data_IF_722512054410
#
_entry.id   IF_722512054410
#
_cell.length_a   1.000
_cell.length_b   1.000
_cell.length_c   1.000
_cell.angle_alpha   90.00
_cell.angle_beta   90.00
_cell.angle_gamma   90.00
#
_symmetry.space_group_name_H-M   'P 1'
#
loop_
_entity.id
_entity.type
_entity.pdbx_description
1 polymer ?
#
# COMPACT_ATOMS: atom_id res chain seq x y z
N UNK A 1 -45.53 -27.94 -19.28
CA UNK A 1 -44.61 -28.02 -18.02
C UNK A 1 -43.34 -28.09 -18.66
N UNK A 2 -42.04 -28.02 -18.31
CA UNK A 2 -41.83 -26.68 -17.11
C UNK A 2 -41.46 -25.54 -17.31
N UNK A 3 -41.47 -24.33 -16.78
CA UNK A 3 -40.88 -23.18 -16.34
C UNK A 3 -39.67 -23.19 -15.87
N UNK A 4 -38.74 -22.38 -16.82
CA UNK A 4 -37.31 -21.93 -16.42
C UNK A 4 -37.34 -20.84 -15.35
N UNK A 5 -37.82 -20.73 -14.42
CA UNK A 5 -37.47 -19.78 -13.34
C UNK A 5 -36.97 -20.57 -12.66
N UNK A 6 -35.76 -19.76 -12.25
CA UNK A 6 -34.31 -19.99 -11.76
C UNK A 6 -32.81 -18.77 -11.22
N UNK A 7 -33.62 -18.00 -11.36
CA UNK A 7 -32.64 -17.15 -10.78
C UNK A 7 -33.31 -16.61 -9.08
N UNK A 8 -32.69 -18.08 -8.46
CA UNK A 8 -32.34 -17.80 -7.03
C UNK A 8 -32.42 -16.47 -6.47
N UNK A 9 -33.22 -16.00 -5.70
CA UNK A 9 -33.04 -14.48 -4.66
C UNK A 9 -32.08 -14.45 -3.84
N UNK A 10 -31.70 -15.89 -3.15
CA UNK A 10 -30.52 -16.17 -2.02
C UNK A 10 -29.22 -15.06 -2.06
N UNK A 11 -28.64 -15.05 -3.59
CA UNK A 11 -27.82 -14.11 -3.86
C UNK A 11 -27.66 -12.69 -3.39
N UNK A 12 -29.21 -11.83 -3.43
CA UNK A 12 -29.15 -10.56 -3.34
C UNK A 12 -29.03 -10.50 -2.02
N UNK A 13 -28.67 -11.34 -1.18
CA UNK A 13 -28.75 -10.48 0.38
C UNK A 13 -27.23 -10.27 1.14
N UNK A 14 -25.98 -10.69 0.86
CA UNK A 14 -24.68 -11.05 1.33
C UNK A 14 -24.21 -9.47 1.64
N UNK A 15 -24.48 -8.64 0.99
CA UNK A 15 -23.74 -7.18 1.43
C UNK A 15 -24.81 -6.26 2.04
N UNK A 16 -25.40 -6.44 2.32
CA UNK A 16 -26.68 -5.36 3.16
C UNK A 16 -27.02 -6.38 4.92
N UNK A 17 -26.77 -7.47 4.81
CA UNK A 17 -27.16 -8.33 5.87
C UNK A 17 -26.35 -7.52 7.22
N UNK A 18 -24.84 -7.29 7.25
CA UNK A 18 -24.38 -6.80 8.27
C UNK A 18 -25.21 -5.50 8.60
N UNK A 19 -25.61 -4.70 7.79
CA UNK A 19 -25.99 -3.62 8.57
C UNK A 19 -27.22 -3.33 8.96
N UNK A 20 -27.81 -4.39 9.20
CA UNK A 20 -29.27 -4.32 9.78
C UNK A 20 -29.34 -5.69 11.42
N UNK A 21 -28.42 -5.55 11.80
CA UNK A 21 -28.48 -6.13 12.91
C UNK A 21 -28.25 -5.03 14.11
N UNK A 22 -29.52 -4.55 14.44
CA UNK A 22 -29.33 -3.86 16.01
C UNK A 22 -29.35 -4.42 16.81
N UNK A 23 -27.97 -4.95 17.48
CA UNK A 23 -27.73 -5.26 18.52
C UNK A 23 -26.50 -4.70 19.34
N UNK A 24 -26.24 -5.22 20.59
CA UNK A 24 -25.45 -4.23 21.38
C UNK A 24 -24.00 -4.28 21.34
N UNK A 25 -22.70 -3.64 21.33
CA UNK A 25 -21.77 -3.45 22.42
C UNK A 25 -21.12 -4.84 21.81
N UNK A 26 -19.48 -4.77 20.84
CA UNK A 26 -18.67 -5.61 20.70
C UNK A 26 -18.13 -5.36 19.93
N UNK A 27 -16.66 -4.57 19.93
CA UNK A 27 -16.12 -3.60 18.94
C UNK A 27 -14.75 -4.82 18.70
N UNK A 28 -14.91 -5.90 17.64
CA UNK A 28 -14.19 -6.70 17.15
C UNK A 28 -13.41 -6.82 15.34
N UNK A 29 -12.21 -5.71 16.11
CA UNK A 29 -11.63 -4.93 14.77
C UNK A 29 -11.12 -5.90 14.14
N UNK A 30 -10.82 -7.31 14.09
CA UNK A 30 -10.88 -8.34 13.65
C UNK A 30 -11.53 -8.78 12.56
N UNK A 31 -13.26 -8.80 12.93
CA UNK A 31 -14.37 -8.90 12.30
C UNK A 31 -14.53 -8.00 10.90
N UNK A 32 -14.10 -6.68 11.14
CA UNK A 32 -14.04 -5.64 10.51
C UNK A 32 -12.94 -5.98 9.44
N UNK A 33 -11.56 -6.19 9.82
CA UNK A 33 -10.66 -6.80 8.93
C UNK A 33 -10.72 -8.04 7.81
N UNK A 34 -11.78 -9.18 8.20
CA UNK A 34 -11.91 -9.96 7.74
C UNK A 34 -13.66 -8.98 6.28
N UNK A 35 -13.93 -8.41 7.06
CA UNK A 35 -15.18 -7.68 6.16
C UNK A 35 -14.35 -7.34 4.83
N UNK A 36 -13.38 -6.53 5.37
CA UNK A 36 -12.80 -5.49 4.30
C UNK A 36 -12.09 -6.43 3.37
N UNK A 37 -11.44 -7.35 3.93
CA UNK A 37 -10.78 -8.55 2.66
C UNK A 37 -11.67 -9.52 2.24
N UNK A 38 -12.74 -9.78 2.24
CA UNK A 38 -14.20 -10.07 1.62
C UNK A 38 -14.59 -8.99 0.92
N UNK A 39 -14.93 -7.99 1.09
CA UNK A 39 -15.07 -6.58 0.36
C UNK A 39 -14.09 -6.41 -0.87
N UNK A 40 -12.96 -6.28 -0.30
CA UNK A 40 -11.41 -6.77 -1.23
C UNK A 40 -11.69 -7.55 -2.21
N UNK A 41 -12.15 -9.05 -1.97
CA UNK A 41 -12.19 -9.95 -3.09
C UNK A 41 -13.22 -9.72 -3.87
N UNK A 42 -14.50 -9.12 -3.19
CA UNK A 42 -15.82 -8.59 -4.63
C UNK A 42 -15.95 -7.62 -5.45
N UNK A 43 -14.86 -6.32 -4.81
CA UNK A 43 -14.02 -5.14 -5.34
C UNK A 43 -12.82 -5.87 -6.59
N UNK A 44 -12.08 -6.55 -6.37
CA UNK A 44 -10.92 -6.91 -7.06
C UNK A 44 -11.80 -7.83 -8.15
N UNK A 45 -12.80 -8.83 -7.57
CA UNK A 45 -12.83 -9.76 -8.85
C UNK A 45 -14.25 -9.35 -9.65
N UNK A 46 -14.68 -8.25 -9.73
CA UNK A 46 -15.34 -7.09 -10.19
C UNK A 46 -16.90 -7.55 -10.28
N UNK A 47 -17.26 -8.03 -9.38
CA UNK A 47 -18.34 -8.42 -8.85
C UNK A 47 -19.37 -7.67 -8.39
N UNK A 48 -18.95 -6.58 -7.85
CA UNK A 48 -19.47 -5.19 -7.64
C UNK A 48 -19.76 -4.19 -8.81
N UNK A 49 -18.60 -4.17 -9.42
CA UNK A 49 -18.83 -3.56 -10.53
C UNK A 49 -20.02 -4.03 -11.74
N UNK A 50 -20.10 -5.34 -11.65
CA UNK A 50 -21.47 -5.90 -12.71
C UNK A 50 -23.05 -5.49 -11.51
N UNK A 51 -22.95 -5.36 -10.43
CA UNK A 51 -24.03 -5.03 -10.11
C UNK A 51 -24.34 -3.66 -10.33
N UNK A 52 -23.12 -2.54 -10.13
CA UNK A 52 -23.77 -1.12 -10.28
C UNK A 52 -24.19 -0.78 -11.75
N UNK A 53 -23.60 -1.52 -12.73
CA UNK A 53 -23.51 -1.46 -14.01
C UNK A 53 -24.69 -2.29 -14.28
N UNK A 54 -25.12 -3.26 -13.78
CA UNK A 54 -27.03 -3.44 -13.63
C UNK A 54 -28.03 -2.72 -13.21
N UNK A 55 -27.57 -2.21 -12.05
CA UNK A 55 -28.31 -1.26 -11.79
C UNK A 55 -28.46 -0.01 -12.17
N UNK A 56 -27.51 0.63 -12.98
CA UNK A 56 -27.75 2.33 -13.61
C UNK A 56 -28.26 1.19 -14.94
N UNK A 57 -27.89 0.49 -15.37
CA UNK A 57 -28.57 0.22 -17.01
C UNK A 57 -29.99 -0.30 -16.69
N UNK A 58 -30.43 -0.71 -15.27
CA UNK A 58 -31.80 -0.85 -15.16
C UNK A 58 -32.64 1.08 -14.98
N UNK A 59 -32.10 1.71 -14.39
CA UNK A 59 -32.27 2.52 -14.03
C UNK A 59 -32.53 3.54 -15.13
N UNK A 60 -31.55 3.58 -16.11
CA UNK A 60 -31.58 3.97 -17.48
C UNK A 60 -32.59 3.58 -17.95
N UNK A 61 -32.53 1.98 -18.86
CA UNK A 61 -33.66 1.69 -19.14
C UNK A 61 -35.30 1.43 -18.89
N UNK A 62 -35.48 2.21 -17.35
CA UNK A 62 -36.59 2.63 -16.68
C UNK A 62 -37.48 4.25 -16.81
N UNK A 63 -36.27 5.07 -17.78
CA UNK A 63 -37.03 6.22 -18.01
C UNK A 63 -36.73 6.38 -19.67
N UNK A 64 -37.09 5.59 -20.29
CA UNK A 64 -37.03 6.09 -21.82
C UNK A 64 -38.33 5.24 -22.10
N UNK A 65 -39.48 6.31 -22.39
CA UNK A 65 -40.55 6.73 -23.64
C UNK A 65 -39.79 6.37 -24.99
N UNK A 66 -40.35 6.07 -25.59
CA UNK A 66 -39.97 6.08 -27.29
C UNK A 66 -39.20 6.71 -27.76
N UNK A 67 -37.61 6.09 -27.73
CA UNK A 67 -36.82 6.06 -29.14
C UNK A 67 -35.72 5.83 -29.43
N UNK A 68 -36.06 4.70 -29.84
CA UNK A 68 -34.77 3.54 -30.78
C UNK A 68 -33.73 4.35 -31.50
N UNK A 69 -32.40 4.89 -30.79
CA UNK A 69 -31.25 5.96 -31.43
C UNK A 69 -30.09 4.80 -30.99
N UNK A 70 -29.87 3.94 -31.32
CA UNK A 70 -28.87 3.02 -30.91
C UNK A 70 -27.40 3.09 -31.49
N UNK A 71 -26.93 4.88 -31.20
CA UNK A 71 -25.88 5.02 -31.31
C UNK A 71 -24.83 6.11 -30.06
N UNK A 72 -26.28 6.32 -29.38
CA UNK A 72 -25.83 6.89 -27.96
C UNK A 72 -24.84 6.52 -27.02
N UNK A 73 -23.62 5.97 -26.61
CA UNK A 73 -22.87 5.53 -25.85
C UNK A 73 -23.36 6.51 -24.26
N UNK A 74 -24.12 5.13 -23.95
CA UNK A 74 -24.23 5.60 -22.55
C UNK A 74 -23.52 6.10 -21.41
N UNK A 75 -23.88 6.80 -20.25
CA UNK A 75 -22.87 7.19 -19.61
C UNK A 75 -22.49 6.31 -18.40
N UNK A 76 -23.19 4.82 -17.88
CA UNK A 76 -23.02 3.96 -17.93
C UNK A 76 -21.79 2.88 -18.78
N UNK A 77 -21.54 3.37 -20.27
CA UNK A 77 -20.76 2.86 -21.20
C UNK A 77 -19.21 3.50 -20.80
N UNK A 78 -19.43 4.94 -20.95
CA UNK A 78 -18.38 5.90 -20.52
C UNK A 78 -17.73 5.32 -19.12
N UNK A 79 -18.37 5.14 -17.84
CA UNK A 79 -17.85 4.70 -16.41
C UNK A 79 -17.46 3.37 -16.66
N UNK A 80 -17.78 2.37 -17.55
CA UNK A 80 -17.16 0.79 -17.07
C UNK A 80 -16.73 0.48 -18.64
N UNK A 81 -16.17 1.56 -19.71
CA UNK A 81 -15.66 1.04 -21.02
C UNK A 81 -14.12 0.80 -20.02
N UNK A 82 -13.83 -0.26 -20.53
CA UNK A 82 -12.23 -1.17 -20.14
C UNK A 82 -11.68 -0.61 -20.67
N UNK A 83 -11.71 0.16 -22.18
CA UNK A 83 -10.52 0.97 -22.57
C UNK A 83 -10.12 2.21 -22.18
N UNK A 84 -11.00 3.03 -21.10
CA UNK A 84 -10.32 3.70 -20.25
C UNK A 84 -9.60 3.04 -19.19
N UNK A 85 -8.77 2.65 -19.87
CA UNK A 85 -7.15 1.80 -19.18
C UNK A 85 -6.74 3.43 -19.00
N UNK A 86 -6.45 3.91 -18.17
CA UNK A 86 -5.70 5.32 -17.73
C UNK A 86 -4.12 4.80 -18.14
N UNK A 87 -3.64 5.17 -19.55
CA UNK A 87 -2.80 5.07 -20.17
C UNK A 87 -1.21 5.73 -18.98
N UNK A 88 -1.24 5.92 -17.67
CA UNK A 88 -0.44 6.41 -16.71
C UNK A 88 0.69 5.63 -16.93
N UNK A 89 1.55 6.44 -17.70
CA UNK A 89 3.27 5.63 -17.28
C UNK A 89 3.46 6.24 -16.39
N UNK A 90 4.38 5.41 -15.81
CA UNK A 90 5.17 5.70 -14.23
C UNK A 90 6.13 6.75 -14.87
N UNK A 91 6.72 8.04 -13.90
CA UNK A 91 7.62 9.42 -13.75
C UNK A 91 8.64 8.08 -13.70
N UNK A 92 8.75 6.84 -13.01
CA UNK A 92 9.91 6.53 -12.64
C UNK A 92 10.52 5.75 -14.20
N UNK A 93 11.71 5.05 -13.33
CA UNK A 93 12.70 4.92 -14.64
C UNK A 93 12.64 2.95 -13.54
N UNK A 94 11.94 1.62 -14.67
CA UNK A 94 12.20 0.45 -14.18
C UNK A 94 13.37 0.01 -12.56
N UNK A 95 14.35 0.84 -13.03
CA UNK A 95 15.87 0.36 -12.17
C UNK A 95 15.28 1.49 -10.79
N UNK A 96 14.80 2.47 -11.01
CA UNK A 96 14.65 3.33 -9.83
C UNK A 96 13.42 2.70 -8.86
N UNK A 97 12.49 2.02 -9.62
CA UNK A 97 11.39 1.54 -9.01
C UNK A 97 12.08 0.16 -8.14
N UNK A 98 12.68 -0.93 -9.20
CA UNK A 98 13.15 -2.17 -8.40
C UNK A 98 14.38 -1.85 -6.84
N UNK A 99 15.21 -0.64 -7.49
CA UNK A 99 15.76 -0.20 -5.84
C UNK A 99 14.95 0.03 -4.76
N UNK A 100 14.23 0.55 -4.83
CA UNK A 100 12.83 1.57 -4.12
C UNK A 100 12.15 0.08 -3.46
N UNK A 101 12.12 -0.97 -4.37
CA UNK A 101 11.07 -1.96 -3.93
C UNK A 101 11.77 -2.56 -2.96
N UNK A 102 13.69 -3.33 -3.69
CA UNK A 102 14.51 -4.01 -2.65
C UNK A 102 14.60 -3.13 -0.96
N UNK A 103 15.18 -2.31 -1.51
CA UNK A 103 15.26 -1.53 0.09
C UNK A 103 14.19 -1.47 1.03
N UNK A 104 13.42 -0.94 0.14
CA UNK A 104 11.89 -0.81 1.30
C UNK A 104 11.04 -2.37 1.62
N UNK A 105 11.56 -3.75 0.59
CA UNK A 105 11.26 -4.84 1.62
C UNK A 105 12.70 -5.15 2.55
N UNK A 106 13.79 -4.71 2.44
CA UNK A 106 14.78 -5.07 3.18
C UNK A 106 14.21 -4.39 4.37
N UNK A 107 13.59 -3.53 4.99
CA UNK A 107 12.98 -2.35 5.95
C UNK A 107 12.04 -3.11 6.76
N UNK A 108 11.26 -3.46 5.69
CA UNK A 108 10.12 -4.27 5.77
C UNK A 108 10.42 -5.55 6.95
N UNK A 109 11.33 -6.22 6.46
CA UNK A 109 11.84 -7.80 6.94
C UNK A 109 12.92 -7.19 8.55
N UNK A 110 13.29 -6.11 8.60
CA UNK A 110 14.34 -5.75 9.75
C UNK A 110 13.30 -5.46 10.69
N UNK A 111 12.22 -4.37 10.30
CA UNK A 111 10.95 -3.66 11.58
C UNK A 111 10.71 -5.30 11.90
N UNK A 112 10.20 -6.23 10.85
CA UNK A 112 9.51 -7.19 11.95
C UNK A 112 9.95 -7.58 12.36
N UNK A 113 11.20 -8.42 12.38
CA UNK A 113 12.12 -8.94 13.01
C UNK A 113 12.27 -7.76 14.36
N UNK A 114 12.28 -7.03 14.56
CA UNK A 114 12.45 -6.02 15.86
C UNK A 114 11.06 -5.67 16.59
N UNK A 115 9.76 -5.62 15.70
CA UNK A 115 8.79 -5.29 16.54
C UNK A 115 8.27 -7.08 16.97
N UNK A 116 8.37 -7.79 16.08
CA UNK A 116 7.93 -9.15 16.84
C UNK A 116 9.15 -9.95 17.69
N UNK A 117 10.05 -9.24 17.90
CA UNK A 117 11.11 -10.40 18.70
C UNK A 117 10.91 -9.35 20.33
N UNK A 118 10.42 -9.75 20.77
CA UNK A 118 10.11 -9.60 21.98
C UNK A 118 11.08 -10.02 23.28
N UNK A 119 12.21 -10.38 23.07
CA UNK A 119 13.23 -11.09 23.76
C UNK A 119 14.50 -10.28 23.20
N UNK A 120 14.87 -9.39 22.26
CA UNK A 120 15.84 -8.96 21.81
C UNK A 120 16.41 -7.61 22.65
N UNK A 121 14.87 -7.19 23.71
CA UNK A 121 15.69 -6.06 24.53
C UNK A 121 14.92 -6.32 25.94
N UNK A 122 15.43 -7.68 26.10
CA UNK A 122 15.56 -8.29 27.81
C UNK A 122 17.39 -8.20 28.30
N UNK A 123 17.15 -9.25 29.56
CA UNK A 123 18.43 -8.77 30.25
C UNK A 123 19.34 -9.93 29.97
N UNK A 124 18.65 -11.10 29.18
CA UNK A 124 19.39 -12.14 28.48
C UNK A 124 20.19 -11.86 27.00
N UNK A 125 19.80 -10.97 26.43
CA UNK A 125 20.09 -10.87 24.88
C UNK A 125 21.83 -9.71 25.37
N UNK A 126 22.78 -10.24 24.76
CA UNK A 126 23.80 -9.25 24.58
C UNK A 126 23.37 -7.60 24.12
N UNK A 127 23.97 -6.90 24.64
CA UNK A 127 24.08 -5.79 24.13
C UNK A 127 24.77 -5.18 22.97
N UNK A 128 25.51 -5.88 22.31
CA UNK A 128 26.12 -6.15 20.84
C UNK A 128 25.00 -6.60 19.63
N UNK A 129 23.97 -7.60 20.42
CA UNK A 129 23.36 -8.35 19.82
C UNK A 129 22.24 -7.08 18.95
N UNK A 130 21.41 -5.92 20.57
CA UNK A 130 20.20 -5.48 20.18
C UNK A 130 21.13 -4.35 19.56
N UNK A 131 22.32 -3.67 19.51
CA UNK A 131 23.08 -2.85 19.13
C UNK A 131 22.95 -3.33 17.81
N UNK A 132 23.45 -4.41 16.83
CA UNK A 132 23.48 -4.84 15.59
C UNK A 132 22.48 -4.94 14.69
N UNK A 133 21.34 -5.50 15.31
CA UNK A 133 19.58 -5.14 15.01
C UNK A 133 19.15 -3.51 14.69
N UNK A 134 19.72 -3.36 15.54
CA UNK A 134 19.68 -1.38 15.36
C UNK A 134 19.84 -0.83 14.39
N UNK A 135 21.58 -1.33 14.09
CA UNK A 135 22.05 -0.85 13.66
C UNK A 135 21.27 -0.91 12.00
N UNK A 136 21.43 -2.37 12.00
CA UNK A 136 20.78 -3.00 10.49
C UNK A 136 19.79 -2.24 10.11
N UNK A 137 18.75 -2.00 11.25
CA UNK A 137 17.15 -1.49 11.26
C UNK A 137 17.66 0.29 10.28
N UNK A 138 18.66 0.80 11.39
CA UNK A 138 19.04 2.25 10.79
C UNK A 138 19.59 2.38 9.54
N UNK A 139 20.45 1.50 9.02
CA UNK A 139 20.96 1.39 7.52
C UNK A 139 19.78 1.04 6.88
N UNK A 140 18.88 0.15 6.86
CA UNK A 140 17.81 -0.19 6.31
C UNK A 140 16.41 1.01 6.01
N UNK A 141 16.85 1.85 6.75
CA UNK A 141 15.95 3.29 6.92
C UNK A 141 16.27 4.18 5.79
N UNK A 142 17.83 4.45 6.30
CA UNK A 142 18.62 5.15 5.32
C UNK A 142 18.60 5.08 3.92
N UNK A 143 18.60 3.69 3.54
CA UNK A 143 18.77 3.60 2.65
C UNK A 143 17.13 3.39 1.57
N UNK A 144 16.13 3.78 2.48
CA UNK A 144 14.90 3.63 1.50
C UNK A 144 14.46 5.10 1.62
N UNK A 145 15.17 5.89 2.62
CA UNK A 145 14.91 7.68 2.68
C UNK A 145 15.79 7.61 1.32
N UNK A 146 17.24 7.36 0.98
CA UNK A 146 17.61 8.26 -0.12
C UNK A 146 17.41 7.66 -1.50
N UNK A 147 16.98 6.39 -1.44
CA UNK A 147 16.38 5.82 -2.80
C UNK A 147 14.94 6.15 -2.73
N UNK A 148 14.37 6.45 -1.99
CA UNK A 148 13.12 7.23 -1.84
C UNK A 148 12.94 8.69 -2.36
N UNK A 149 13.80 9.19 -2.36
CA UNK A 149 14.21 11.08 -2.63
C UNK A 149 14.29 10.95 -4.39
N UNK A 150 14.92 9.87 -4.81
CA UNK A 150 14.97 9.76 -5.98
C UNK A 150 13.58 8.91 -7.03
N UNK A 151 12.64 9.08 -6.29
CA UNK A 151 11.47 8.97 -6.51
C UNK A 151 10.68 9.96 -7.25
N UNK A 152 10.15 9.67 -8.71
CA UNK A 152 9.35 11.19 -9.35
C UNK A 152 7.82 10.52 -8.97
N UNK A 153 7.44 9.94 -8.71
CA UNK A 153 6.36 9.08 -8.88
C UNK A 153 5.34 9.49 -7.11
N UNK A 154 4.49 10.81 -7.04
CA UNK A 154 3.78 11.59 -6.33
C UNK A 154 3.51 10.79 -5.42
N UNK A 155 3.19 9.03 -5.62
CA UNK A 155 2.64 8.18 -4.62
C UNK A 155 3.28 7.89 -4.31
N UNK A 156 4.97 7.54 -4.50
CA UNK A 156 5.95 7.02 -3.48
C UNK A 156 6.36 8.27 -2.85
N UNK A 157 6.62 9.00 -3.13
CA UNK A 157 7.10 10.81 -2.43
C UNK A 157 6.19 10.85 -1.19
N UNK A 158 5.09 10.31 -1.67
CA UNK A 158 4.13 10.95 -0.56
C UNK A 158 3.85 9.41 0.88
N UNK A 159 4.44 8.58 0.20
CA UNK A 159 4.38 7.53 0.99
C UNK A 159 5.84 7.61 1.95
N UNK A 160 7.00 7.92 0.88
CA UNK A 160 8.19 8.48 2.29
C UNK A 160 8.14 9.48 2.65
N UNK A 161 7.69 10.81 2.55
CA UNK A 161 7.10 11.73 3.33
C UNK A 161 6.42 11.13 4.82
N UNK A 162 5.38 10.03 4.22
CA UNK A 162 4.66 9.70 5.87
C UNK A 162 5.98 8.57 6.59
N UNK A 163 6.66 8.55 5.98
CA UNK A 163 7.52 7.58 6.82
C UNK A 163 8.64 8.15 7.33
N UNK A 164 9.05 9.37 6.88
CA UNK A 164 9.81 10.47 7.25
C UNK A 164 8.79 11.35 8.66
N UNK A 165 8.13 11.80 8.48
CA UNK A 165 7.30 12.16 9.60
C UNK A 165 6.83 11.11 10.58
N UNK A 166 6.25 9.95 10.70
CA UNK A 166 6.64 8.77 11.17
C UNK A 166 7.73 9.03 12.44
N UNK A 167 8.54 9.18 12.01
CA UNK A 167 10.29 9.19 12.45
C UNK A 167 10.78 10.25 12.86
N UNK A 168 10.29 11.60 12.68
CA UNK A 168 9.91 13.25 13.01
C UNK A 168 9.01 13.07 14.35
N UNK A 169 7.68 12.69 14.35
CA UNK A 169 6.77 12.49 15.66
C UNK A 169 7.99 11.97 16.42
N UNK A 170 8.66 10.50 16.38
CA UNK A 170 8.86 9.89 17.95
C UNK A 170 10.60 10.36 17.74
N UNK A 171 11.24 11.42 17.00
CA UNK A 171 12.59 12.09 17.44
C UNK A 171 13.32 12.12 18.81
N UNK A 172 11.78 12.36 19.72
CA UNK A 172 12.02 12.76 20.74
C UNK A 172 13.06 11.51 21.74
N UNK A 173 11.90 10.66 21.49
CA UNK A 173 12.02 9.02 22.27
C UNK A 173 13.57 8.43 21.34
N UNK A 174 13.29 8.36 20.33
CA UNK A 174 14.63 8.69 19.23
C UNK A 174 16.05 9.22 19.96
N UNK A 175 16.36 9.94 20.21
CA UNK A 175 17.16 10.70 20.97
C UNK A 175 17.17 10.60 22.37
N UNK A 176 16.19 9.82 22.95
CA UNK A 176 16.67 9.54 24.48
C UNK A 176 17.33 8.33 24.50
N UNK A 177 17.14 7.26 23.32
CA UNK A 177 17.88 6.25 23.11
C UNK A 177 19.25 6.41 22.64
N UNK A 178 19.56 7.37 22.12
CA UNK A 178 20.94 7.45 21.34
C UNK A 178 20.86 7.61 19.72
N UNK A 179 19.97 7.61 19.14
CA UNK A 179 19.23 7.59 17.77
C UNK A 179 18.86 8.98 17.61
N UNK A 180 19.60 9.91 16.59
CA UNK A 180 19.44 11.05 16.11
C UNK A 180 19.23 11.26 14.67
N UNK A 181 17.96 12.27 14.48
CA UNK A 181 17.28 12.48 13.24
C UNK A 181 18.11 13.57 12.72
N UNK A 182 18.78 13.63 11.41
CA UNK A 182 19.78 14.51 11.18
C UNK A 182 18.39 15.17 10.39
N UNK A 183 18.91 16.50 9.53
CA UNK A 183 18.03 17.42 8.63
C UNK A 183 17.51 16.82 7.18
N UNK A 184 18.22 15.47 6.78
CA UNK A 184 18.30 14.73 5.85
C UNK A 184 17.05 13.77 5.87
N UNK A 185 16.26 13.63 7.33
CA UNK A 185 15.39 12.86 7.44
C UNK A 185 16.56 11.65 7.80
N UNK A 186 17.77 11.16 7.62
CA UNK A 186 17.99 9.98 8.11
C UNK A 186 18.39 10.31 9.96
N UNK A 187 18.50 8.51 9.91
CA UNK A 187 19.19 8.33 11.36
C UNK A 187 20.66 8.16 11.60
N UNK A 188 21.36 8.47 13.12
CA UNK A 188 22.22 8.34 13.41
C UNK A 188 22.58 7.25 14.71
N UNK A 189 23.28 6.25 14.64
CA UNK A 189 23.35 5.90 16.20
C UNK A 189 24.83 6.25 16.84
N UNK A 190 24.25 7.30 17.65
CA UNK A 190 25.26 6.85 18.90
C UNK A 190 25.47 6.07 20.17
N UNK A 191 26.50 5.53 19.73
CA UNK A 191 26.58 3.76 19.97
C UNK A 191 27.09 4.05 21.81
N UNK A 192 27.60 5.01 22.29
CA UNK A 192 27.68 5.11 23.79
C UNK A 192 26.48 5.67 24.54
N UNK A 193 25.63 6.95 23.90
CA UNK A 193 24.31 7.07 23.87
C UNK A 193 23.39 5.67 24.28
N UNK A 194 23.45 4.95 23.23
CA UNK A 194 22.38 3.71 23.07
C UNK A 194 22.90 2.64 23.75
N UNK A 195 23.87 2.15 24.30
CA UNK A 195 24.89 1.41 25.34
C UNK A 195 23.68 1.82 26.87
N UNK A 196 23.92 2.98 27.24
CA UNK A 196 23.18 4.17 28.06
C UNK A 196 22.07 4.51 28.63
N UNK A 197 20.82 3.87 27.44
CA UNK A 197 19.47 3.75 26.90
C UNK A 197 19.12 2.64 28.08
N UNK A 198 17.78 3.60 28.00
CA UNK A 198 16.83 2.75 29.30
C UNK A 198 16.02 1.60 28.37
N UNK A 199 16.57 0.19 28.88
CA UNK A 199 16.09 -1.14 27.72
C UNK A 199 14.21 -0.94 27.94
N UNK A 200 13.69 -0.72 28.59
CA UNK A 200 12.30 -0.32 28.87
C UNK A 200 12.01 0.42 27.57
N UNK A 201 12.67 1.32 27.23
CA UNK A 201 12.60 2.75 26.43
C UNK A 201 12.51 1.75 25.03
N UNK A 202 13.70 1.33 25.04
CA UNK A 202 14.27 0.56 23.62
C UNK A 202 12.92 -0.47 23.28
N UNK A 203 12.95 -1.03 24.68
CA UNK A 203 11.63 -2.19 24.06
C UNK A 203 10.36 -1.55 23.74
N UNK A 204 9.71 -0.70 24.13
CA UNK A 204 8.80 0.81 23.52
C UNK A 204 8.70 0.99 22.45
N UNK A 205 10.15 1.67 21.67
CA UNK A 205 10.26 1.86 20.56
C UNK A 205 9.97 1.07 19.44
N UNK A 206 10.96 -0.83 20.13
CA UNK A 206 11.37 -1.25 18.85
C UNK A 206 10.43 -2.61 19.09
N UNK A 207 9.52 -2.80 20.01
CA UNK A 207 8.52 -4.38 20.32
C UNK A 207 7.52 -3.93 20.20
N UNK A 208 6.55 -4.55 20.02
CA UNK A 208 5.23 -4.57 19.53
C UNK A 208 4.13 -3.84 18.54
N UNK A 209 2.86 -4.13 18.76
CA UNK A 209 2.00 -3.01 17.50
C UNK A 209 2.00 -2.03 17.96
N UNK A 210 2.17 -0.72 17.29
CA UNK A 210 1.95 0.71 17.76
C UNK A 210 3.39 0.82 17.88
N UNK A 211 4.65 0.25 17.85
CA UNK A 211 5.83 1.14 18.22
C UNK A 211 6.27 1.47 17.18
N UNK A 212 7.36 2.34 16.90
CA UNK A 212 8.16 2.84 16.24
C UNK A 212 8.66 1.33 14.96
N UNK A 213 9.17 0.53 14.91
CA UNK A 213 9.38 -0.45 14.21
C UNK A 213 8.59 -0.76 13.45
N UNK A 214 7.17 -0.89 14.36
CA UNK A 214 5.98 -1.01 13.40
C UNK A 214 5.53 -0.10 12.66
N UNK A 215 5.54 1.15 12.68
CA UNK A 215 5.01 2.19 12.65
C UNK A 215 6.15 2.15 10.58
N UNK A 216 7.63 2.32 11.34
CA UNK A 216 8.12 2.15 10.14
C UNK A 216 8.10 0.89 8.81
N UNK A 217 7.43 -0.31 9.26
CA UNK A 217 7.54 -1.24 8.48
C UNK A 217 6.27 -1.43 7.97
N UNK A 218 5.13 -0.51 8.26
CA UNK A 218 3.83 -0.30 7.76
C UNK A 218 4.24 0.63 6.63
N UNK A 219 4.75 1.82 7.18
CA UNK A 219 5.21 2.98 5.92
C UNK A 219 5.99 2.18 4.77
N UNK A 220 6.62 1.59 5.19
CA UNK A 220 7.52 0.98 4.06
C UNK A 220 6.73 0.14 3.65
N UNK A 221 5.91 -0.82 3.61
CA UNK A 221 5.41 -1.80 3.04
C UNK A 221 4.41 -0.73 2.04
N UNK A 222 4.02 0.07 2.49
CA UNK A 222 3.03 1.12 1.17
C UNK A 222 4.15 1.52 0.36
N UNK A 223 5.71 1.95 0.72
CA UNK A 223 6.49 2.44 -0.17
C UNK A 223 6.57 1.11 -1.21
N UNK A 224 6.86 0.14 -0.85
CA UNK A 224 7.21 -1.26 -1.23
C UNK A 224 5.57 -1.45 -2.49
N UNK A 225 4.43 -1.37 -1.96
CA UNK A 225 3.70 -1.46 -2.53
C UNK A 225 3.06 -0.34 -3.77
N UNK A 226 3.73 0.79 -3.55
CA UNK A 226 3.31 2.13 -4.32
C UNK A 226 4.77 1.87 -5.89
N UNK A 227 5.95 1.20 -5.36
CA UNK A 227 6.72 1.00 -6.45
C UNK A 227 6.30 -0.10 -7.22
N UNK A 228 5.58 -1.28 -6.42
CA UNK A 228 5.30 -2.54 -7.34
C UNK A 228 4.26 -1.69 -8.39
N UNK A 229 3.12 -0.52 -7.73
CA UNK A 229 2.37 -0.47 -8.38
C UNK A 229 2.35 0.50 -9.76
N UNK A 230 3.73 1.35 -9.53
CA UNK A 230 4.43 2.11 -10.33
C UNK A 230 5.08 1.38 -11.67
N UNK A 231 5.98 0.33 -11.02
CA UNK A 231 6.34 -0.64 -12.10
C UNK A 231 5.57 -1.62 -13.24
N UNK A 232 4.17 -1.56 -12.17
CA UNK A 232 3.08 -2.78 -13.27
C UNK A 232 2.62 -1.63 -14.01
N UNK A 233 2.52 0.13 -14.43
CA UNK A 233 2.17 0.89 -15.35
C UNK A 233 3.33 0.82 -16.11
N UNK A 234 4.37 -0.06 -15.90
CA UNK A 234 5.71 -0.01 -16.78
C UNK A 234 5.69 -1.17 -17.64
N UNK A 235 4.92 -2.00 -17.78
CA UNK A 235 4.25 -3.02 -18.82
C UNK A 235 3.88 -2.62 -19.99
N UNK A 236 4.64 -3.34 -20.95
CA UNK A 236 4.51 -3.02 -22.49
C UNK A 236 3.09 -3.76 -22.71
N UNK A 237 2.67 -5.02 -22.28
CA UNK A 237 1.62 -5.32 -22.51
C UNK A 237 0.46 -5.15 -21.48
N UNK A 238 -1.07 -4.47 -22.15
CA UNK A 238 -2.36 -4.41 -21.20
C UNK A 238 -3.01 -6.69 -20.82
N UNK A 239 -3.49 -6.20 -20.26
CA UNK A 239 -4.45 -7.67 -19.50
C UNK A 239 -5.22 -8.47 -20.95
N UNK A 240 -5.07 -7.56 -21.94
CA UNK A 240 -5.66 -8.19 -23.18
C UNK A 240 -4.87 -8.93 -24.23
N UNK A 241 -3.51 -8.79 -23.80
CA UNK A 241 -2.45 -8.86 -24.72
C UNK A 241 -2.00 -7.99 -25.61
N UNK A 242 -2.68 -6.71 -25.78
CA UNK A 242 -2.08 -5.24 -26.40
C UNK A 242 -1.33 -4.65 -25.93
N UNK A 243 -0.56 -3.87 -27.31
CA UNK A 243 0.79 -3.34 -26.83
C UNK A 243 0.12 -2.40 -26.31
N UNK A 244 1.34 -2.00 -24.97
CA UNK A 244 0.79 -0.88 -24.78
C UNK A 244 2.21 0.31 -24.82
N UNK A 245 2.31 1.45 -25.34
CA UNK A 245 3.10 2.36 -25.81
C UNK A 245 3.27 3.65 -24.49
N UNK A 246 3.67 2.83 -23.52
CA UNK A 246 3.89 3.70 -22.12
C UNK A 246 5.29 3.71 -21.91
N UNK A 247 6.21 3.66 -22.75
CA UNK A 247 8.16 3.96 -22.45
C UNK A 247 7.79 5.59 -23.00
N UNK A 248 7.78 6.70 -22.12
CA UNK A 248 8.53 7.63 -22.95
C UNK A 248 10.29 7.17 -23.60
N UNK A 249 10.14 6.67 -24.53
CA UNK A 249 11.40 6.77 -25.48
C UNK A 249 11.66 8.02 -26.42
N UNK A 250 11.39 8.92 -25.20
CA UNK A 250 12.08 10.02 -25.91
C UNK A 250 13.42 10.14 -25.95
N UNK A 251 14.05 9.27 -27.03
CA UNK A 251 15.46 9.39 -27.34
C UNK A 251 15.91 8.66 -28.33
N UNK A 252 15.04 7.14 -28.27
CA UNK A 252 15.80 6.18 -29.12
C UNK A 252 16.00 6.06 -30.80
N UNK A 253 14.93 7.43 -31.30
CA UNK A 253 14.69 7.91 -32.89
C UNK A 253 15.54 8.71 -33.24
N UNK A 254 16.09 9.60 -32.35
CA UNK A 254 16.08 10.94 -32.46
C UNK A 254 17.97 11.49 -32.84
N UNK A 255 18.68 10.44 -33.40
CA UNK A 255 19.63 10.29 -33.77
C UNK A 255 20.08 9.49 -35.37
N UNK A 256 19.85 10.45 -35.94
CA UNK A 256 20.09 10.58 -37.75
C UNK A 256 20.18 11.73 -37.90
N UNK A 257 21.01 12.45 -37.83
CA UNK A 257 21.78 13.62 -38.58
C UNK A 257 23.01 12.96 -38.96
#
# INVERSE_FOLDING_TARGET
MPTISGYDSSSLGVLFSSLNKNDKKNNNYMANMYALSSDYSTIKSGSYGKLMKSYFAKVANASEDDSKDSSKKTVVDTLFDKNNTSTSTSKDTSKTLASIKGEAGEIVETSKKLYTNTSLFTDKTSEEEQLKAIKNFVDDYNSVVETGEKAKSSSIESAVNKLENATNNNKKLLTAVGINVKEDNTLEIDEESFKKADKSTLKTLFTGTGSYAYSVGVNASMIKMNAENEAAKANTYGASGSYSYTYSNGSIFNNYT
#
